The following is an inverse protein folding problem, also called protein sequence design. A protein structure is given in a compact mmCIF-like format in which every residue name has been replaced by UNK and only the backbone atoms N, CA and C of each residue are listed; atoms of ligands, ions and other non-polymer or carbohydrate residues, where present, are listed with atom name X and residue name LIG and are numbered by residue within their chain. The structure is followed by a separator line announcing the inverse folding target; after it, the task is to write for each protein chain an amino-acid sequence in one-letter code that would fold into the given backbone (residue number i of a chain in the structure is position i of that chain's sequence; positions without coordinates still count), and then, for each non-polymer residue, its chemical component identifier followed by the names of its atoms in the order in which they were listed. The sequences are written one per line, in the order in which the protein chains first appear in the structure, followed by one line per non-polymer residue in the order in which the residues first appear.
data_IF_313123378578
#
_entry.id   IF_313123378578
#
_cell.length_a   1.000
_cell.length_b   1.000
_cell.length_c   1.000
_cell.angle_alpha   90.00
_cell.angle_beta   90.00
_cell.angle_gamma   90.00
#
_symmetry.space_group_name_H-M   'P 1'
#
loop_
_entity.id
_entity.type
_entity.pdbx_description
1 polymer ?
#
# COMPACT_ATOMS: atom_id res chain seq x y z
N UNK A 1 39.86 -25.27 30.54
CA UNK A 1 38.92 -25.13 29.64
C UNK A 1 39.51 -23.65 28.96
N UNK A 2 40.16 -24.22 27.86
CA UNK A 2 40.77 -23.48 26.73
C UNK A 2 40.25 -21.95 26.36
N UNK A 3 40.40 -21.33 26.20
CA UNK A 3 40.12 -19.73 25.70
C UNK A 3 40.08 -19.72 24.77
N UNK A 4 41.17 -20.25 24.27
CA UNK A 4 41.33 -20.58 22.49
C UNK A 4 40.67 -21.65 21.55
N UNK A 5 39.35 -22.39 21.89
CA UNK A 5 38.74 -23.13 21.67
C UNK A 5 37.36 -22.08 20.67
N UNK A 6 37.05 -21.07 21.44
CA UNK A 6 35.68 -20.42 21.29
C UNK A 6 35.97 -19.03 20.03
N UNK A 7 37.41 -18.63 19.67
CA UNK A 7 37.45 -17.50 19.21
C UNK A 7 37.49 -17.56 17.70
N UNK A 8 37.23 -18.58 17.11
CA UNK A 8 36.37 -19.21 15.58
C UNK A 8 35.25 -18.67 15.33
N UNK A 9 34.34 -19.46 16.33
CA UNK A 9 33.22 -19.44 16.13
C UNK A 9 32.57 -17.38 16.95
N UNK A 10 33.17 -17.32 17.23
CA UNK A 10 32.83 -15.45 17.49
C UNK A 10 32.80 -14.65 16.36
N UNK A 11 33.65 -14.85 15.31
CA UNK A 11 33.91 -14.35 14.09
C UNK A 11 32.67 -14.68 12.68
N UNK A 12 32.62 -16.23 12.86
CA UNK A 12 31.39 -16.40 12.25
C UNK A 12 29.99 -15.70 12.35
N UNK A 13 29.84 -15.83 14.23
CA UNK A 13 28.50 -15.05 14.84
C UNK A 13 28.37 -13.39 14.37
N UNK A 14 29.56 -12.60 14.37
CA UNK A 14 29.80 -11.31 14.28
C UNK A 14 29.12 -10.94 12.70
N UNK A 15 29.96 -12.20 12.02
CA UNK A 15 29.85 -12.26 10.27
C UNK A 15 28.09 -12.16 10.05
N UNK A 16 27.52 -13.64 10.64
CA UNK A 16 26.17 -13.94 10.36
C UNK A 16 24.98 -12.83 10.94
N UNK A 17 25.58 -12.24 12.16
CA UNK A 17 24.76 -10.65 12.54
C UNK A 17 24.81 -9.90 11.75
N UNK A 18 26.08 -9.30 11.11
CA UNK A 18 25.78 -8.81 10.17
C UNK A 18 25.34 -8.78 8.81
N UNK A 19 25.35 -9.96 8.57
CA UNK A 19 24.54 -10.11 7.23
C UNK A 19 23.02 -10.26 7.61
N UNK A 20 23.02 -10.81 8.59
CA UNK A 20 21.38 -10.48 9.16
C UNK A 20 21.18 -8.88 9.17
N UNK A 21 21.69 -8.12 9.77
CA UNK A 21 21.52 -6.64 9.84
C UNK A 21 21.34 -6.37 8.46
N UNK A 22 21.93 -6.58 7.39
CA UNK A 22 22.31 -6.05 5.98
C UNK A 22 20.80 -6.36 5.67
N UNK A 23 20.02 -7.56 5.96
CA UNK A 23 18.76 -8.39 4.83
C UNK A 23 17.56 -7.24 6.06
N UNK A 24 17.80 -7.15 6.67
CA UNK A 24 16.83 -6.75 7.68
C UNK A 24 16.77 -4.75 7.38
N UNK A 25 18.12 -4.13 6.87
CA UNK A 25 17.79 -2.77 6.63
C UNK A 25 17.26 -3.57 5.14
N UNK A 26 18.10 -4.27 4.09
CA UNK A 26 17.53 -3.86 3.10
C UNK A 26 15.93 -4.26 2.52
N UNK A 27 15.68 -5.13 3.63
CA UNK A 27 14.19 -4.99 3.81
C UNK A 27 13.51 -4.14 3.99
N UNK A 28 14.15 -3.31 4.93
CA UNK A 28 12.98 -2.26 5.72
C UNK A 28 13.57 -1.00 4.63
N UNK A 29 14.55 -0.92 3.62
CA UNK A 29 14.57 -0.11 2.35
C UNK A 29 13.86 -0.56 1.43
N UNK A 30 13.25 -1.57 0.94
CA UNK A 30 12.50 -1.59 -0.14
C UNK A 30 11.39 -1.24 0.68
N UNK A 31 10.31 -2.11 2.09
CA UNK A 31 8.85 -1.26 2.45
C UNK A 31 9.17 0.19 2.25
N UNK A 32 10.10 1.01 2.88
CA UNK A 32 10.28 2.50 2.91
C UNK A 32 10.03 2.87 1.10
N UNK A 33 10.61 2.56 0.33
CA UNK A 33 10.12 2.41 -0.99
C UNK A 33 9.16 2.01 -1.53
N UNK A 34 8.64 1.62 -1.13
CA UNK A 34 7.34 0.54 -1.59
C UNK A 34 6.13 1.57 -1.50
N UNK A 35 6.18 1.97 0.40
CA UNK A 35 5.33 2.84 0.89
C UNK A 35 5.10 4.40 0.26
N UNK A 36 6.26 4.75 0.06
CA UNK A 36 6.83 6.25 -0.99
C UNK A 36 6.37 5.95 -2.47
N UNK A 37 5.93 5.01 -2.56
CA UNK A 37 5.62 4.52 -4.21
C UNK A 37 4.22 4.15 -3.96
N UNK A 38 3.77 3.97 -2.77
CA UNK A 38 2.26 3.81 -3.03
C UNK A 38 1.45 5.66 -2.18
N UNK A 39 2.21 6.36 -1.59
CA UNK A 39 1.82 7.30 -1.33
C UNK A 39 1.76 8.30 -2.73
N UNK A 40 2.28 8.25 -3.56
CA UNK A 40 2.24 9.16 -5.04
C UNK A 40 1.53 8.60 -5.88
N UNK A 41 1.47 7.57 -5.53
CA UNK A 41 0.13 6.71 -6.35
C UNK A 41 -1.42 7.33 -5.46
N UNK A 42 -1.59 7.07 -4.48
CA UNK A 42 -2.69 7.44 -3.61
C UNK A 42 -2.91 9.15 -4.07
N UNK A 43 -1.93 9.41 -4.48
CA UNK A 43 -2.06 11.07 -4.74
C UNK A 43 -2.68 10.98 -6.04
N UNK A 44 -2.54 10.90 -7.26
CA UNK A 44 -2.82 10.71 -8.70
C UNK A 44 -4.34 9.99 -8.23
N UNK A 45 -4.66 9.51 -7.13
CA UNK A 45 -6.09 8.74 -7.31
C UNK A 45 -7.39 9.65 -6.95
N UNK A 46 -6.20 10.37 -5.80
CA UNK A 46 -7.00 11.46 -5.12
C UNK A 46 -7.16 12.82 -5.57
N UNK A 47 -6.22 12.88 -6.69
CA UNK A 47 -6.06 14.77 -7.92
C UNK A 47 -7.56 13.65 -8.53
N UNK A 48 -7.52 12.55 -9.52
CA UNK A 48 -8.62 12.70 -9.96
C UNK A 48 -9.94 12.19 -9.79
N UNK A 49 -10.35 11.67 -8.08
CA UNK A 49 -11.49 11.82 -7.07
C UNK A 49 -11.78 13.38 -7.37
N UNK A 50 -10.69 14.04 -6.52
CA UNK A 50 -10.94 15.67 -6.68
C UNK A 50 -11.41 16.44 -7.78
N UNK A 51 -10.68 16.01 -8.62
CA UNK A 51 -11.60 16.76 -10.25
C UNK A 51 -12.98 16.34 -10.66
N UNK A 52 -13.28 15.46 -10.19
CA UNK A 52 -14.75 15.02 -10.09
C UNK A 52 -15.43 15.77 -9.12
N UNK A 53 -14.97 16.52 -8.32
CA UNK A 53 -15.57 17.34 -7.10
C UNK A 53 -15.67 16.67 -5.73
N UNK A 54 -15.35 15.39 -5.84
CA UNK A 54 -14.97 14.55 -4.49
C UNK A 54 -13.86 14.66 -3.29
N UNK A 55 -14.54 14.63 -2.17
CA UNK A 55 -13.67 14.62 -1.01
C UNK A 55 -12.85 13.53 -0.52
N UNK A 56 -11.57 13.89 -0.64
CA UNK A 56 -10.47 12.80 -0.67
C UNK A 56 -9.60 12.91 0.61
N UNK A 57 -9.65 12.09 1.49
CA UNK A 57 -8.59 11.97 2.56
C UNK A 57 -7.52 10.54 2.41
N UNK A 58 -6.69 10.70 2.85
CA UNK A 58 -5.41 9.89 3.28
C UNK A 58 -5.01 9.38 4.42
N UNK A 59 -5.84 7.81 4.98
CA UNK A 59 -6.04 7.63 5.95
C UNK A 59 -4.58 6.46 5.85
N UNK A 60 -3.35 6.99 6.48
CA UNK A 60 -2.42 5.83 6.45
C UNK A 60 -2.72 5.29 8.47
N UNK A 61 -3.76 4.42 8.55
CA UNK A 61 -3.20 4.04 9.91
C UNK A 61 -2.13 2.75 9.74
N UNK A 62 -1.54 2.39 10.79
CA UNK A 62 -0.85 1.46 10.78
C UNK A 62 -1.56 -0.40 10.76
N UNK A 63 -2.52 -0.20 9.59
CA UNK A 63 -3.42 -1.36 9.39
C UNK A 63 -2.42 -2.11 8.25
N UNK A 64 -2.59 -3.06 7.42
CA UNK A 64 -1.86 -3.78 7.05
C UNK A 64 -1.73 -3.06 5.43
N UNK A 65 -2.46 -2.48 5.02
CA UNK A 65 -2.39 -1.07 3.74
C UNK A 65 -3.10 0.28 4.14
N UNK A 66 -2.54 1.04 3.49
CA UNK A 66 -3.12 2.64 3.49
C UNK A 66 -4.69 2.45 2.94
N UNK A 67 -5.21 3.39 2.89
CA UNK A 67 -6.31 3.32 3.07
C UNK A 67 -6.66 5.05 2.30
N UNK A 68 -7.42 5.20 0.67
CA UNK A 68 -8.21 6.27 0.67
C UNK A 68 -9.25 6.51 1.01
N UNK A 69 -9.48 7.20 1.91
CA UNK A 69 -11.31 7.54 1.97
C UNK A 69 -11.77 8.81 0.74
N UNK A 70 -12.73 8.28 0.57
CA UNK A 70 -13.70 9.06 -0.45
C UNK A 70 -15.18 9.42 -0.03
N UNK A 71 -15.35 11.10 0.15
CA UNK A 71 -16.46 11.14 0.51
C UNK A 71 -17.16 12.20 -0.71
N UNK A 72 -18.41 11.25 -0.92
CA UNK A 72 -19.43 12.07 -2.13
C UNK A 72 -20.70 13.23 -1.25
N UNK A 73 -20.32 14.27 -2.05
CA UNK A 73 -21.15 15.24 -1.58
C UNK A 73 -22.78 15.42 -2.37
N UNK A 74 -22.33 15.02 -3.59
CA UNK A 74 -23.31 15.14 -4.70
C UNK A 74 -24.49 14.29 -4.48
N UNK A 75 -24.49 12.69 -4.59
CA UNK A 75 -25.27 11.81 -4.77
C UNK A 75 -24.41 10.80 -3.71
N UNK A 76 -25.16 9.25 -3.72
CA UNK A 76 -24.34 7.68 -3.47
C UNK A 76 -24.04 7.46 -4.48
N UNK A 77 -22.26 6.88 -4.41
CA UNK A 77 -22.39 6.44 -5.23
C UNK A 77 -21.45 4.85 -5.19
N UNK A 78 -21.98 4.24 -6.40
CA UNK A 78 -20.92 2.73 -5.97
C UNK A 78 -19.49 2.82 -5.89
N UNK A 79 -19.40 1.74 -5.61
CA UNK A 79 -16.98 1.45 -5.85
C UNK A 79 -17.12 1.22 -7.65
N UNK A 80 -18.13 0.80 -8.17
CA UNK A 80 -17.73 0.59 -9.86
C UNK A 80 -17.99 1.84 -10.50
N UNK A 81 -19.45 2.71 -10.03
CA UNK A 81 -19.51 3.58 -10.56
C UNK A 81 -18.34 4.84 -10.71
N UNK A 82 -17.95 4.79 -9.43
CA UNK A 82 -16.71 5.60 -8.88
C UNK A 82 -15.60 5.61 -9.18
N UNK A 83 -15.02 4.14 -9.76
CA UNK A 83 -14.17 3.96 -10.57
C UNK A 83 -13.92 3.78 -11.92
N UNK A 84 -15.25 4.04 -12.62
CA UNK A 84 -15.17 3.99 -13.97
C UNK A 84 -15.50 5.93 -14.45
N UNK A 85 -15.62 6.82 -13.34
CA UNK A 85 -15.69 7.94 -13.15
C UNK A 85 -14.41 8.63 -13.50
N UNK A 86 -13.76 8.14 -12.92
CA UNK A 86 -12.04 8.48 -12.78
C UNK A 86 -11.54 7.74 -13.75
N UNK A 87 -12.07 7.07 -14.94
CA UNK A 87 -11.23 5.92 -15.76
C UNK A 87 -10.30 5.34 -15.20
N UNK A 88 -10.51 4.39 -14.23
CA UNK A 88 -9.54 3.43 -13.62
C UNK A 88 -8.77 2.77 -14.69
N UNK A 89 -9.76 2.24 -15.61
CA UNK A 89 -8.74 1.39 -16.69
C UNK A 89 -7.97 2.25 -17.61
N UNK A 90 -7.79 3.51 -17.29
CA UNK A 90 -6.81 4.25 -18.10
C UNK A 90 -5.81 4.78 -17.39
N UNK A 91 -5.89 4.86 -16.04
CA UNK A 91 -5.04 5.11 -14.92
C UNK A 91 -4.24 3.60 -14.66
N UNK A 92 -4.77 2.29 -14.19
CA UNK A 92 -4.73 0.87 -14.88
C UNK A 92 -3.81 0.80 -15.55
N UNK A 93 -4.11 1.05 -16.67
CA UNK A 93 -3.28 0.73 -18.08
C UNK A 93 -1.68 1.86 -17.72
N UNK A 94 -1.64 2.89 -17.49
CA UNK A 94 -0.85 3.34 -17.15
C UNK A 94 0.25 3.56 -16.05
N UNK A 95 0.25 3.02 -15.09
CA UNK A 95 0.76 2.83 -14.21
C UNK A 95 1.46 1.39 -13.71
N UNK A 96 0.70 0.18 -14.65
CA UNK A 96 0.41 -0.99 -14.53
C UNK A 96 -0.20 -1.42 -13.27
N UNK A 97 -1.18 -1.25 -12.98
CA UNK A 97 -1.83 -1.92 -11.54
C UNK A 97 -2.77 -2.43 -12.09
N UNK A 98 -3.24 -3.49 -11.08
CA UNK A 98 -4.38 -4.21 -10.98
C UNK A 98 -5.49 -3.40 -9.82
N UNK A 99 -6.87 -4.37 -10.29
CA UNK A 99 -7.95 -3.65 -9.15
C UNK A 99 -8.79 -5.08 -9.21
N UNK A 100 -8.97 -4.93 -7.44
CA UNK A 100 -8.99 -6.06 -6.84
C UNK A 100 -9.75 -5.84 -5.71
N UNK A 101 -10.92 -6.79 -5.18
CA UNK A 101 -11.82 -6.62 -4.01
C UNK A 101 -11.37 -7.05 -2.79
N UNK A 102 -10.96 -6.76 -1.31
CA UNK A 102 -10.69 -7.51 -0.75
C UNK A 102 -11.78 -7.25 0.40
N UNK A 103 -11.78 -8.17 1.78
CA UNK A 103 -12.95 -8.14 2.28
C UNK A 103 -12.12 -7.35 3.70
N UNK A 104 -13.72 -6.41 4.57
CA UNK A 104 -13.23 -5.74 5.49
C UNK A 104 -14.22 -5.70 6.70
N UNK A 105 -14.37 -5.29 7.83
CA UNK A 105 -15.25 -5.32 8.72
C UNK A 105 -16.59 -5.12 8.48
N UNK A 106 -16.93 -4.11 7.24
CA UNK A 106 -17.33 -2.96 7.17
C UNK A 106 -18.22 -3.62 5.23
N UNK A 107 -17.52 -4.24 4.67
CA UNK A 107 -17.76 -4.91 3.30
C UNK A 107 -16.62 -5.52 2.24
N UNK A 108 -17.24 -5.59 1.27
CA UNK A 108 -15.93 -5.54 0.09
C UNK A 108 -15.94 -4.22 -0.42
N UNK A 109 -14.58 -3.82 -0.60
CA UNK A 109 -13.88 -2.68 -1.37
C UNK A 109 -12.90 -2.76 -2.00
N UNK A 110 -12.66 -1.68 -2.91
CA UNK A 110 -11.47 -2.10 -3.73
C UNK A 110 -10.43 -1.87 -3.66
N UNK A 111 -9.37 -2.67 -3.96
CA UNK A 111 -7.92 -2.91 -3.67
C UNK A 111 -7.07 -2.56 -5.13
N UNK A 112 -6.32 -1.39 -5.03
CA UNK A 112 -5.48 -1.23 -5.96
C UNK A 112 -4.09 -1.33 -5.96
N UNK A 113 -3.16 -2.90 -6.39
CA UNK A 113 -2.39 -3.30 -6.11
C UNK A 113 -1.06 -2.94 -7.29
N UNK A 114 0.05 -3.66 -7.41
CA UNK A 114 1.40 -3.08 -8.26
C UNK A 114 1.71 -4.43 -9.09
N UNK A 115 1.21 -5.25 -7.83
CA UNK A 115 1.45 -7.01 -8.49
C UNK A 115 0.59 -8.06 -8.08
N UNK A 116 0.34 -8.58 -9.14
CA UNK A 116 -0.57 -10.40 -8.39
C UNK A 116 -0.73 -10.51 -7.42
N UNK A 117 -1.51 -10.69 -6.19
CA UNK A 117 -1.50 -11.39 -5.35
C UNK A 117 -1.77 -9.87 -3.81
N UNK A 118 -0.89 -10.75 -3.08
CA UNK A 118 -0.67 -10.18 -1.50
C UNK A 118 -0.12 -8.79 -2.27
N UNK A 119 0.50 -8.71 -2.95
CA UNK A 119 1.18 -7.40 -3.11
C UNK A 119 0.61 -5.93 -2.58
N UNK A 120 1.97 -5.25 -2.58
CA UNK A 120 1.81 -3.70 -1.88
C UNK A 120 0.36 -2.84 -2.73
N UNK A 121 -0.23 -2.71 -1.95
CA UNK A 121 -1.48 -1.61 -2.77
C UNK A 121 -2.32 -1.11 -1.18
N UNK A 122 -3.33 -0.24 -1.85
CA UNK A 122 -4.07 0.33 -1.10
C UNK A 122 -5.27 0.34 -1.56
N UNK A 123 -6.39 0.66 -0.30
CA UNK A 123 -7.73 0.17 -0.14
C UNK A 123 -8.30 1.88 -0.54
N UNK A 124 -9.76 2.09 -1.68
CA UNK A 124 -10.11 3.20 -1.73
C UNK A 124 -11.59 2.42 -0.64
N UNK A 125 -11.84 3.22 0.24
CA UNK A 125 -13.32 3.44 0.70
C UNK A 125 -13.77 4.53 0.84
N UNK A 126 -15.20 4.08 -0.21
CA UNK A 126 -16.47 5.18 -0.31
C UNK A 126 -17.02 5.51 1.38
N UNK A 127 -16.55 6.25 1.85
CA UNK A 127 -18.16 7.04 2.63
C UNK A 127 -19.49 6.96 2.09
N UNK A 128 -20.60 6.82 3.53
CA UNK A 128 -22.12 7.13 2.91
C UNK A 128 -22.12 8.75 2.49
N UNK A 129 -23.00 8.91 1.96
CA UNK A 129 -23.18 10.53 1.93
C UNK A 129 -23.94 10.82 3.44
N UNK A 130 -23.42 12.31 4.01
CA UNK A 130 -23.76 12.70 5.70
C UNK A 130 -25.57 13.77 4.59
#
# INVERSE_FOLDING_TARGET
MNRAAIHPYFGDLTRQILECAQYQQERFNRRVCTALQLVELMDVFRKAFVERGLLCQLAIEFRDSPILLVQPHDREWTDDELLQDIGIDTLCEQYKLQVGRVRRDDGLCPRIYTEEGDGPGFDIYLLPKE
#
